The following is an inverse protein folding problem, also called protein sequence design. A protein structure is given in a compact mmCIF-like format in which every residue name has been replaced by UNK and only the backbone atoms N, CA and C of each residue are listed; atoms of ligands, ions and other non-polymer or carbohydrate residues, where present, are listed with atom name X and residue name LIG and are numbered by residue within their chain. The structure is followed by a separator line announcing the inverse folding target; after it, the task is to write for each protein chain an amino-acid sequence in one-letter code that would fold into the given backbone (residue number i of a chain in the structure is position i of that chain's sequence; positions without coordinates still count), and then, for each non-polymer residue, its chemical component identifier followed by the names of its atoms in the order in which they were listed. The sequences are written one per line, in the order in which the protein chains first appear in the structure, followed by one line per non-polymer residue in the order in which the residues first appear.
data_IF_439396258471
#
_entry.id   IF_439396258471
#
_cell.length_a   1.000
_cell.length_b   1.000
_cell.length_c   1.000
_cell.angle_alpha   90.00
_cell.angle_beta   90.00
_cell.angle_gamma   90.00
#
_symmetry.space_group_name_H-M   'P 1'
#
loop_
_entity.id
_entity.type
_entity.pdbx_description
1 polymer ?
#
# COMPACT_ATOMS: atom_id res chain seq x y z
N UNK A 1 -33.12 -45.34 -29.50
CA UNK A 1 -31.36 -44.56 -29.28
C UNK A 1 -31.83 -43.15 -29.20
N UNK A 2 -31.70 -42.81 -27.79
CA UNK A 2 -32.12 -41.40 -27.55
C UNK A 2 -31.46 -41.57 -25.65
N UNK A 3 -29.70 -41.22 -25.83
CA UNK A 3 -29.42 -41.40 -24.43
C UNK A 3 -29.40 -39.66 -24.15
N UNK A 4 -30.40 -39.87 -23.20
CA UNK A 4 -30.36 -38.28 -22.51
C UNK A 4 -29.21 -38.35 -21.59
N UNK A 5 -28.45 -37.16 -21.79
CA UNK A 5 -27.67 -36.42 -20.87
C UNK A 5 -28.26 -36.15 -19.46
N UNK A 6 -27.83 -37.21 -18.84
CA UNK A 6 -28.43 -36.94 -17.11
C UNK A 6 -26.76 -36.04 -16.55
N UNK A 7 -26.73 -34.68 -17.15
CA UNK A 7 -26.17 -33.81 -15.90
C UNK A 7 -26.34 -33.93 -14.64
N UNK A 8 -26.20 -34.96 -13.48
CA UNK A 8 -26.28 -35.03 -12.65
C UNK A 8 -25.80 -33.76 -11.71
N UNK A 9 -26.61 -33.33 -11.32
CA UNK A 9 -25.86 -32.04 -10.01
C UNK A 9 -24.71 -32.42 -9.51
N UNK A 10 -24.10 -31.33 -9.74
CA UNK A 10 -22.63 -31.52 -9.05
C UNK A 10 -22.31 -31.71 -7.66
N UNK A 11 -21.89 -32.93 -7.53
CA UNK A 11 -22.08 -33.71 -6.03
C UNK A 11 -20.85 -32.91 -5.10
N UNK A 12 -20.40 -32.82 -3.98
CA UNK A 12 -20.06 -32.19 -2.80
C UNK A 12 -18.27 -31.52 -3.12
N UNK A 13 -18.04 -33.79 -3.44
CA UNK A 13 -16.67 -33.63 -3.73
C UNK A 13 -16.45 -33.08 -4.99
N UNK A 14 -17.08 -32.35 -6.11
CA UNK A 14 -16.93 -31.92 -7.32
C UNK A 14 -16.52 -30.77 -7.24
N UNK A 15 -17.42 -30.23 -5.76
CA UNK A 15 -17.46 -28.60 -5.61
C UNK A 15 -15.91 -28.29 -4.89
N UNK A 16 -15.49 -29.19 -4.36
CA UNK A 16 -14.35 -29.44 -3.36
C UNK A 16 -12.99 -29.82 -4.19
N UNK A 17 -13.16 -30.31 -5.43
CA UNK A 17 -12.07 -30.46 -6.05
C UNK A 17 -11.97 -29.19 -7.04
N UNK A 18 -13.18 -28.37 -7.26
CA UNK A 18 -13.11 -26.97 -7.82
C UNK A 18 -12.63 -26.38 -6.93
N UNK A 19 -12.27 -25.77 -5.64
CA UNK A 19 -12.50 -25.14 -4.61
C UNK A 19 -10.31 -25.45 -4.03
N UNK A 20 -9.93 -26.76 -4.24
CA UNK A 20 -8.54 -27.63 -4.34
C UNK A 20 -7.62 -26.45 -4.91
N UNK A 21 -8.21 -26.37 -6.20
CA UNK A 21 -7.30 -25.56 -6.87
C UNK A 21 -6.57 -23.96 -6.02
N UNK A 22 -7.66 -23.50 -5.78
CA UNK A 22 -7.76 -22.15 -5.25
C UNK A 22 -7.13 -22.24 -4.19
N UNK A 23 -7.47 -23.15 -3.23
CA UNK A 23 -6.78 -22.88 -1.81
C UNK A 23 -5.16 -23.13 -2.11
N UNK A 24 -4.87 -24.16 -3.03
CA UNK A 24 -3.27 -24.34 -3.41
C UNK A 24 -2.88 -22.97 -3.89
N UNK A 25 -3.48 -22.32 -4.91
CA UNK A 25 -3.11 -20.80 -5.24
C UNK A 25 -2.93 -20.10 -4.53
N UNK A 26 -4.20 -19.82 -3.32
CA UNK A 26 -3.75 -18.82 -2.13
C UNK A 26 -2.75 -19.54 -1.32
N UNK A 27 -2.09 -20.98 -1.28
CA UNK A 27 -0.94 -21.00 -0.62
C UNK A 27 0.23 -20.46 -1.41
N UNK A 28 0.17 -20.79 -2.34
CA UNK A 28 1.23 -20.38 -3.40
C UNK A 28 1.57 -19.05 -3.32
N UNK A 29 0.42 -17.81 -3.25
CA UNK A 29 0.79 -16.83 -3.09
C UNK A 29 1.26 -16.38 -1.85
N UNK A 30 0.49 -17.29 -0.94
CA UNK A 30 1.25 -16.14 0.56
C UNK A 30 2.70 -16.91 0.78
N UNK A 31 3.07 -17.71 0.35
CA UNK A 31 4.54 -18.29 0.91
C UNK A 31 5.14 -17.54 -0.58
N UNK A 32 4.87 -17.21 -1.52
CA UNK A 32 5.65 -16.36 -2.63
C UNK A 32 5.43 -14.70 -1.98
N UNK A 33 4.73 -14.67 -1.24
CA UNK A 33 4.23 -12.87 -0.96
C UNK A 33 5.12 -13.07 0.51
N UNK A 34 5.33 -14.19 0.96
CA UNK A 34 6.34 -14.16 2.37
C UNK A 34 8.23 -14.07 1.92
N UNK A 35 8.56 -14.69 0.52
CA UNK A 35 9.74 -14.79 0.25
C UNK A 35 10.02 -13.27 -0.04
N UNK A 36 9.14 -12.52 -1.17
CA UNK A 36 9.75 -11.42 -1.77
C UNK A 36 9.73 -10.36 -0.74
N UNK A 37 9.00 -10.67 0.67
CA UNK A 37 8.93 -9.64 1.66
C UNK A 37 10.13 -9.97 2.13
N UNK A 38 11.02 -11.16 2.79
CA UNK A 38 12.34 -11.45 3.08
C UNK A 38 13.17 -10.74 1.89
N UNK A 39 13.17 -10.74 0.61
CA UNK A 39 13.89 -9.99 -0.51
C UNK A 39 14.00 -9.00 -0.44
N UNK A 40 13.53 -7.70 0.71
CA UNK A 40 12.54 -6.68 0.37
C UNK A 40 12.34 -5.79 -0.50
N UNK A 41 11.77 -6.92 -1.56
CA UNK A 41 10.26 -6.32 -2.54
C UNK A 41 9.39 -6.42 -2.24
N UNK A 42 8.72 -5.13 -1.61
CA UNK A 42 7.79 -4.99 -1.06
C UNK A 42 6.60 -4.36 -1.53
N UNK A 43 6.98 -3.87 -2.47
CA UNK A 43 5.46 -3.72 -3.36
C UNK A 43 5.00 -5.32 -4.10
N UNK A 44 5.96 -5.74 -4.86
CA UNK A 44 5.72 -7.08 -4.92
C UNK A 44 4.60 -7.95 -3.69
N UNK A 45 5.32 -7.94 -2.91
CA UNK A 45 4.82 -8.76 -1.59
C UNK A 45 3.27 -8.59 -1.39
N UNK A 46 3.27 -7.07 -1.32
CA UNK A 46 1.78 -6.84 -1.05
C UNK A 46 0.74 -7.70 -1.92
N UNK A 47 0.80 -7.23 -3.16
CA UNK A 47 0.12 -7.88 -4.32
C UNK A 47 0.21 -9.17 -4.47
N UNK A 48 0.73 -10.14 -3.75
CA UNK A 48 0.85 -11.34 -3.22
C UNK A 48 -0.15 -11.67 -2.33
N UNK A 49 0.25 -11.12 -1.01
CA UNK A 49 -0.13 -11.05 0.08
C UNK A 49 -1.40 -10.97 0.37
N UNK A 50 -1.89 -9.58 -0.15
CA UNK A 50 -3.31 -8.78 -0.99
C UNK A 50 -4.49 -10.41 -1.20
N UNK A 51 -4.02 -10.79 -2.38
CA UNK A 51 -4.71 -11.92 -3.17
C UNK A 51 -5.07 -12.91 -2.44
N UNK A 52 -3.82 -13.22 -1.23
CA UNK A 52 -4.07 -14.43 -0.52
C UNK A 52 -4.86 -14.36 0.39
N UNK A 53 -5.26 -13.16 1.00
CA UNK A 53 -5.85 -12.39 2.20
C UNK A 53 -7.25 -12.97 1.91
N UNK A 54 -7.19 -12.35 0.91
CA UNK A 54 -8.71 -12.20 0.26
C UNK A 54 -9.41 -13.30 -0.57
N UNK A 55 -8.54 -14.25 -0.77
CA UNK A 55 -8.94 -15.69 -0.69
C UNK A 55 -9.24 -16.56 0.21
N UNK A 56 -8.25 -16.62 0.98
CA UNK A 56 -8.61 -17.22 2.33
C UNK A 56 -9.40 -16.48 2.84
N UNK A 57 -10.06 -15.06 3.35
CA UNK A 57 -11.50 -14.78 3.71
C UNK A 57 -12.53 -15.41 3.01
N UNK A 58 -12.58 -14.88 1.92
CA UNK A 58 -13.32 -16.16 0.82
C UNK A 58 -14.10 -17.56 0.94
N UNK A 59 -12.28 -18.04 1.54
CA UNK A 59 -12.82 -19.50 1.65
C UNK A 59 -13.30 -19.81 3.26
N UNK A 60 -13.22 -19.12 4.01
CA UNK A 60 -13.29 -18.89 5.56
C UNK A 60 -12.60 -19.55 6.12
N UNK A 61 -11.14 -19.62 5.70
CA UNK A 61 -9.86 -20.23 6.19
C UNK A 61 -9.04 -19.02 7.04
N UNK A 62 -9.47 -18.65 8.34
CA UNK A 62 -9.21 -17.30 8.60
C UNK A 62 -7.92 -17.28 9.29
N UNK A 63 -7.59 -18.53 9.89
CA UNK A 63 -6.00 -18.67 10.44
C UNK A 63 -5.05 -18.55 8.90
N UNK A 64 -5.54 -18.35 7.92
CA UNK A 64 -4.43 -18.17 6.61
C UNK A 64 -5.09 -16.62 6.52
N UNK A 65 -5.89 -16.70 6.60
CA UNK A 65 -5.90 -15.01 6.18
C UNK A 65 -5.04 -14.01 7.39
N UNK A 66 -5.08 -14.19 8.24
CA UNK A 66 -4.27 -13.61 9.51
C UNK A 66 -3.25 -13.84 9.49
N UNK A 67 -2.17 -14.81 9.10
CA UNK A 67 -1.54 -14.53 8.59
C UNK A 67 -1.19 -14.15 7.34
N UNK A 68 -1.58 -14.09 6.60
CA UNK A 68 -1.16 -12.74 5.39
C UNK A 68 -1.37 -11.37 5.41
N UNK A 69 -2.32 -11.27 6.34
CA UNK A 69 -2.41 -9.45 7.08
C UNK A 69 -1.32 -9.74 8.30
N UNK A 70 -0.49 -10.12 9.17
CA UNK A 70 0.98 -9.80 9.52
C UNK A 70 1.86 -9.76 8.52
N UNK A 71 1.89 -10.48 7.84
CA UNK A 71 2.85 -10.37 6.34
C UNK A 71 2.66 -9.31 5.76
N UNK A 72 1.40 -8.94 5.72
CA UNK A 72 1.53 -7.24 5.08
C UNK A 72 1.54 -5.85 5.74
N UNK A 73 1.60 -6.71 7.23
CA UNK A 73 1.89 -5.40 8.10
C UNK A 73 3.28 -5.32 7.78
N UNK A 74 3.92 -6.41 8.14
CA UNK A 74 5.57 -6.17 8.01
C UNK A 74 6.29 -5.62 6.71
N UNK A 75 5.17 -5.56 6.10
CA UNK A 75 6.10 -5.01 4.45
C UNK A 75 5.64 -3.38 4.97
N UNK A 76 5.07 -2.73 5.86
CA UNK A 76 4.67 -1.13 6.16
C UNK A 76 3.68 -1.32 5.55
N UNK A 77 3.22 -1.79 5.08
CA UNK A 77 1.54 -1.61 4.26
C UNK A 77 0.64 -0.30 5.07
N UNK A 78 0.38 -0.74 6.28
CA UNK A 78 -0.38 0.59 7.37
C UNK A 78 0.03 1.90 7.13
N UNK A 79 1.52 2.21 6.82
CA UNK A 79 2.08 3.03 6.63
C UNK A 79 2.26 3.63 5.24
N UNK A 80 2.01 2.72 4.38
CA UNK A 80 1.88 3.37 2.91
C UNK A 80 0.31 3.82 2.68
N UNK A 81 -0.56 2.88 3.17
CA UNK A 81 -1.95 3.64 2.81
C UNK A 81 -1.99 4.93 3.97
N UNK A 82 -1.58 4.99 5.14
CA UNK A 82 -1.80 6.40 5.73
C UNK A 82 -1.45 7.55 4.51
N UNK A 83 -0.20 7.24 3.53
CA UNK A 83 -0.11 8.33 2.64
C UNK A 83 -0.99 8.16 1.28
N UNK A 84 -2.16 8.22 0.82
CA UNK A 84 -2.83 8.58 -0.16
C UNK A 84 -1.77 8.76 -1.36
N UNK A 85 -1.60 7.99 -2.08
CA UNK A 85 -0.39 8.60 -3.40
C UNK A 85 -1.60 8.94 -4.58
N UNK A 86 -3.16 9.33 -4.03
CA UNK A 86 -3.76 9.58 -5.44
C UNK A 86 -4.54 11.22 -4.94
N UNK A 87 -4.37 11.46 -4.11
CA UNK A 87 -4.60 13.27 -3.37
C UNK A 87 -3.27 14.51 -4.08
N UNK A 88 -4.22 15.09 -4.81
CA UNK A 88 -3.49 16.30 -5.04
C UNK A 88 -3.55 17.34 -4.20
N UNK A 89 -4.10 16.97 -3.34
CA UNK A 89 -3.92 18.13 -2.44
C UNK A 89 -3.16 17.66 -1.13
N UNK A 90 -1.92 18.44 -0.27
CA UNK A 90 -1.21 18.28 0.89
C UNK A 90 -1.72 17.95 1.83
N UNK A 91 -1.54 16.74 2.50
CA UNK A 91 -1.84 16.52 4.02
C UNK A 91 -1.35 17.90 4.90
N UNK A 92 -2.17 17.87 6.39
CA UNK A 92 -1.48 18.39 6.85
C UNK A 92 -0.63 18.71 7.33
N UNK A 93 0.53 17.21 7.36
CA UNK A 93 1.92 17.47 8.01
C UNK A 93 2.78 17.94 6.81
N UNK A 94 2.52 17.56 5.25
CA UNK A 94 3.27 17.94 3.90
C UNK A 94 2.91 19.35 4.61
N UNK A 95 1.75 20.21 4.30
CA UNK A 95 1.53 21.50 4.54
C UNK A 95 2.88 22.16 5.74
N UNK A 96 2.77 21.60 6.56
CA UNK A 96 3.60 22.34 7.46
C UNK A 96 4.86 21.96 7.14
N UNK A 97 5.25 20.74 6.73
CA UNK A 97 6.88 20.71 6.07
C UNK A 97 7.21 21.94 4.98
N UNK A 98 6.10 21.64 4.24
CA UNK A 98 6.16 22.96 2.81
C UNK A 98 6.32 24.45 3.12
N UNK A 99 5.75 24.78 4.28
CA UNK A 99 5.66 26.12 5.21
C UNK A 99 7.13 26.42 5.71
N UNK A 100 7.90 25.30 6.25
CA UNK A 100 8.99 25.84 7.03
C UNK A 100 9.81 25.71 5.72
N UNK A 101 9.75 24.60 4.63
CA UNK A 101 11.32 24.54 3.97
C UNK A 101 10.72 25.56 3.13
N UNK A 102 9.40 26.42 2.63
CA UNK A 102 9.84 28.00 2.25
C UNK A 102 10.06 28.76 2.47
N UNK A 103 10.19 28.77 4.00
CA UNK A 103 10.42 29.52 4.94
C UNK A 103 12.26 29.85 5.06
N UNK A 104 12.68 28.81 4.62
CA UNK A 104 14.39 28.60 4.58
C UNK A 104 15.18 27.58 5.71
N UNK A 105 13.97 26.76 6.18
CA UNK A 105 14.89 25.39 7.31
C UNK A 105 14.97 24.40 6.51
N UNK A 106 16.41 24.25 7.02
CA UNK A 106 17.12 23.26 6.86
C UNK A 106 16.16 21.72 7.10
N UNK A 107 16.89 20.68 6.39
CA UNK A 107 16.03 19.54 6.68
C UNK A 107 16.08 19.07 8.00
N UNK A 108 17.59 19.06 8.79
CA UNK A 108 17.25 19.16 10.29
C UNK A 108 16.42 19.68 11.33
N UNK A 109 16.52 21.49 11.05
CA UNK A 109 15.81 22.36 11.72
C UNK A 109 14.59 21.89 11.42
N UNK A 110 14.01 21.77 10.59
CA UNK A 110 12.44 21.19 10.15
C UNK A 110 11.83 20.05 11.15
N UNK A 111 13.09 19.15 11.10
CA UNK A 111 13.16 17.68 11.80
C UNK A 111 12.80 18.12 12.82
N UNK A 112 13.58 18.78 14.00
CA UNK A 112 13.76 19.42 15.03
C UNK A 112 12.43 20.01 15.67
N UNK A 113 12.50 21.16 14.82
CA UNK A 113 10.22 21.77 15.04
C UNK A 113 9.49 21.10 14.93
N UNK A 114 9.10 19.53 14.00
CA UNK A 114 8.24 18.97 13.92
C UNK A 114 8.47 17.88 14.65
N UNK A 115 9.53 16.92 15.53
CA UNK A 115 9.74 16.40 16.39
C UNK A 115 9.81 14.73 15.36
N UNK A 116 10.89 14.93 14.20
CA UNK A 116 10.71 13.90 13.13
C UNK A 116 12.31 14.16 12.64
N UNK A 117 12.69 12.89 12.11
CA UNK A 117 13.86 12.34 11.51
C UNK A 117 14.33 13.49 10.24
N UNK A 118 15.34 13.85 9.90
CA UNK A 118 15.61 14.91 9.12
C UNK A 118 15.20 13.90 7.54
N UNK A 119 15.37 12.71 7.51
CA UNK A 119 15.17 11.57 6.78
C UNK A 119 13.68 11.49 5.99
N UNK A 120 12.57 12.10 7.33
CA UNK A 120 11.74 12.11 7.43
C UNK A 120 11.01 13.25 6.71
N UNK A 121 11.70 14.05 7.03
CA UNK A 121 11.51 15.39 6.08
C UNK A 121 11.57 15.46 4.70
N UNK A 122 12.73 14.59 4.82
CA UNK A 122 13.60 14.73 2.59
C UNK A 122 11.89 13.81 2.07
N UNK A 123 11.71 12.85 2.99
CA UNK A 123 10.58 11.72 2.80
C UNK A 123 9.32 12.91 2.25
N UNK A 124 9.04 13.89 3.04
CA UNK A 124 7.39 14.33 2.83
C UNK A 124 7.94 15.26 1.65
N UNK A 125 9.17 16.13 1.95
CA UNK A 125 9.49 17.17 0.84
C UNK A 125 9.53 16.27 -0.80
N UNK A 126 9.85 15.40 -0.98
CA UNK A 126 9.55 14.49 -2.20
C UNK A 126 8.14 14.40 -2.60
N UNK A 127 7.37 14.30 -1.68
CA UNK A 127 6.05 13.94 -2.03
C UNK A 127 5.09 15.24 -2.04
N UNK A 128 5.83 16.47 -1.41
CA UNK A 128 5.06 17.71 -1.80
C UNK A 128 5.31 17.98 -3.23
N UNK A 129 6.67 17.98 -3.58
CA UNK A 129 7.00 18.16 -4.78
C UNK A 129 6.50 17.41 -5.77
N UNK A 130 5.97 16.38 -5.81
CA UNK A 130 4.90 15.47 -6.92
C UNK A 130 3.96 16.05 -6.59
N UNK A 131 2.96 16.38 -6.13
CA UNK A 131 1.68 17.20 -5.73
C UNK A 131 1.74 18.26 -6.17
N UNK A 132 2.75 19.45 -5.68
CA UNK A 132 2.67 20.31 -6.65
C UNK A 132 3.03 20.64 -7.80
N UNK A 133 3.74 19.59 -8.44
CA UNK A 133 4.38 19.39 -9.67
C UNK A 133 5.42 20.82 -9.77
N UNK A 134 6.61 20.59 -8.89
CA UNK A 134 7.59 21.35 -8.92
C UNK A 134 8.57 20.43 -8.77
N UNK A 135 10.11 20.72 -8.93
CA UNK A 135 11.16 20.09 -9.16
C UNK A 135 11.78 20.40 -8.00
N UNK A 136 11.86 21.87 -7.16
CA UNK A 136 13.18 22.15 -6.56
C UNK A 136 12.31 23.27 -5.48
N UNK A 137 12.80 23.31 -4.56
CA UNK A 137 12.43 23.44 -2.94
C UNK A 137 12.47 24.99 -3.49
N UNK A 138 12.96 25.75 -4.15
CA UNK A 138 13.28 27.14 -4.48
C UNK A 138 11.71 27.20 -5.01
N UNK A 139 11.12 26.74 -5.76
CA UNK A 139 10.28 27.03 -6.38
C UNK A 139 8.81 26.53 -5.28
N UNK A 140 8.79 26.17 -3.95
CA UNK A 140 7.85 26.29 -3.25
C UNK A 140 7.70 27.68 -2.68
N UNK A 141 8.89 28.68 -3.00
CA UNK A 141 8.22 30.46 -2.56
C UNK A 141 7.08 30.49 -3.77
N UNK A 142 7.10 30.42 -5.22
CA UNK A 142 6.37 30.34 -6.09
C UNK A 142 4.94 29.97 -6.08
N UNK A 143 4.81 28.98 -5.38
CA UNK A 143 3.69 28.42 -5.79
C UNK A 143 2.92 28.76 -3.99
N UNK A 144 3.76 28.61 -3.00
CA UNK A 144 2.56 28.99 -1.93
C UNK A 144 2.55 30.32 -1.34
N UNK A 145 3.43 31.21 -2.55
CA UNK A 145 2.84 32.68 -2.41
C UNK A 145 1.44 32.77 -2.96
N UNK A 146 1.38 32.07 -4.03
CA UNK A 146 0.27 32.56 -4.71
C UNK A 146 -1.18 31.83 -4.09
N UNK A 147 -1.12 31.12 -3.49
CA UNK A 147 -1.79 30.35 -2.22
C UNK A 147 -2.70 31.27 -1.12
N UNK A 148 -2.16 32.37 -1.34
CA UNK A 148 -2.14 32.90 0.06
C UNK A 148 -3.23 34.51 -0.59
N UNK A 149 -3.72 34.47 -1.54
CA UNK A 149 -4.50 35.49 -2.01
C UNK A 149 -6.37 35.46 -2.67
N UNK A 150 -6.25 34.52 -1.42
CA UNK A 150 -8.10 33.94 -1.83
C UNK A 150 -9.15 33.94 -0.41
#
# INVERSE_FOLDING_TARGET
MEAATRAGKPTPIDRLSRSRGRTQEARARLVYGEWLRREGRRVDARVQLRAAQESFAEMGAHAFAERASRELLATGERARRRVPETSSQLTPQESRIAVLARDGRSNPEIGTALSISPRTVEYHLHKVFTKLDIASRTELHLVLSAARTR
#
